data_IF_802016568413
#
_entry.id   IF_802016568413
#
_cell.length_a   1.000
_cell.length_b   1.000
_cell.length_c   1.000
_cell.angle_alpha   90.00
_cell.angle_beta   90.00
_cell.angle_gamma   90.00
#
_symmetry.space_group_name_H-M   'P 1'
#
loop_
_entity.id
_entity.type
_entity.pdbx_description
1 polymer ?
#
# COMPACT_ATOMS: atom_id res chain seq x y z
N UNK A 1 -15.51 4.21 -6.77
CA UNK A 1 -16.38 2.51 -6.21
C UNK A 1 -15.74 1.40 -7.03
N UNK A 2 -15.49 0.39 -6.32
CA UNK A 2 -15.07 -0.77 -6.66
C UNK A 2 -15.99 -1.30 -7.34
N UNK A 3 -16.21 -1.63 -8.57
CA UNK A 3 -17.38 -2.42 -9.40
C UNK A 3 -18.23 -3.49 -8.62
N UNK A 4 -19.27 -3.45 -8.29
CA UNK A 4 -19.65 -4.97 -7.99
C UNK A 4 -20.10 -4.63 -6.12
N UNK A 5 -19.35 -3.17 -5.93
CA UNK A 5 -19.50 -2.50 -4.44
C UNK A 5 -21.23 -2.37 -4.43
N UNK A 6 -22.36 -3.02 -4.07
CA UNK A 6 -23.39 -2.60 -4.70
C UNK A 6 -24.34 -1.87 -3.24
N UNK A 7 -23.54 -1.68 -2.08
CA UNK A 7 -23.72 -0.94 -0.86
C UNK A 7 -24.92 -1.94 -0.09
N UNK A 8 -25.43 -2.99 -0.33
CA UNK A 8 -26.18 -4.06 0.48
C UNK A 8 -25.22 -5.19 1.35
N UNK A 9 -24.71 -5.00 2.20
CA UNK A 9 -24.09 -6.22 2.98
C UNK A 9 -22.56 -6.70 1.90
N UNK A 10 -22.26 -6.16 0.81
CA UNK A 10 -20.67 -6.48 0.24
C UNK A 10 -19.81 -5.21 1.10
N UNK A 11 -18.66 -5.80 1.59
CA UNK A 11 -17.50 -5.77 2.09
C UNK A 11 -17.50 -4.21 1.30
N UNK A 12 -16.99 -2.90 1.97
CA UNK A 12 -16.68 -1.70 1.51
C UNK A 12 -15.38 -2.05 1.52
N UNK A 13 -14.71 -2.46 0.36
CA UNK A 13 -12.67 -2.31 0.09
C UNK A 13 -12.39 -0.77 0.12
N UNK A 14 -13.29 0.05 -0.32
CA UNK A 14 -12.73 1.73 -0.82
C UNK A 14 -12.55 1.67 -2.13
N UNK A 15 -11.25 2.63 -2.53
CA UNK A 15 -10.95 2.86 -3.65
C UNK A 15 -9.37 2.18 -3.88
N UNK A 16 -9.40 1.56 -5.04
CA UNK A 16 -7.95 1.00 -5.85
C UNK A 16 -7.61 2.25 -6.83
N UNK A 17 -6.02 2.82 -6.73
CA UNK A 17 -5.30 3.46 -6.96
C UNK A 17 -4.33 3.63 -8.01
N UNK A 18 -3.54 3.19 -9.31
CA UNK A 18 -2.39 3.32 -9.43
C UNK A 18 -1.42 4.35 -9.05
N UNK A 19 -0.28 3.84 -9.37
CA UNK A 19 0.48 4.95 -8.25
C UNK A 19 0.99 6.15 -8.58
N UNK A 20 0.68 6.72 -10.18
CA UNK A 20 0.33 8.30 -10.76
C UNK A 20 -0.57 8.46 -9.65
N UNK A 21 -1.74 8.12 -9.97
CA UNK A 21 -3.05 8.46 -9.60
C UNK A 21 -2.68 8.85 -7.73
N UNK A 22 -2.39 7.76 -7.29
CA UNK A 22 -2.09 8.25 -5.82
C UNK A 22 -0.92 9.27 -5.12
N UNK A 23 -0.07 9.44 -6.44
CA UNK A 23 1.31 10.39 -6.25
C UNK A 23 0.63 11.97 -6.77
N UNK A 24 -0.56 11.89 -7.05
CA UNK A 24 -1.10 13.38 -7.86
C UNK A 24 -0.36 13.56 -8.78
N UNK A 25 -0.36 12.88 -9.92
CA UNK A 25 0.60 12.96 -11.25
C UNK A 25 1.64 12.08 -11.39
N UNK A 26 2.51 11.77 -10.38
CA UNK A 26 3.92 11.50 -10.54
C UNK A 26 3.79 10.27 -11.21
N UNK A 27 5.03 10.15 -12.57
CA UNK A 27 5.16 9.54 -13.67
C UNK A 27 6.74 8.27 -13.54
N UNK A 28 6.72 7.33 -14.21
CA UNK A 28 8.25 7.01 -14.41
C UNK A 28 9.22 8.08 -14.66
N UNK A 29 8.75 8.49 -15.78
CA UNK A 29 9.94 9.39 -17.09
C UNK A 29 10.11 10.73 -15.39
N UNK A 30 9.06 10.74 -14.44
CA UNK A 30 9.02 12.38 -13.29
C UNK A 30 9.76 12.05 -12.08
N UNK A 31 10.02 10.67 -11.87
CA UNK A 31 10.65 9.95 -10.30
C UNK A 31 10.90 8.52 -10.56
N UNK A 32 11.94 8.54 -10.42
CA UNK A 32 13.26 6.79 -10.56
C UNK A 32 13.27 6.80 -9.17
N UNK A 33 13.79 7.11 -8.41
CA UNK A 33 13.80 6.84 -7.13
C UNK A 33 13.33 7.92 -5.94
N UNK A 34 13.90 7.72 -4.99
CA UNK A 34 12.73 8.50 -3.60
C UNK A 34 11.50 8.65 -3.47
N UNK A 35 10.96 9.65 -2.81
CA UNK A 35 9.31 9.56 -2.65
C UNK A 35 8.59 10.95 -3.53
N UNK A 36 7.88 10.74 -3.80
CA UNK A 36 6.82 11.72 -4.24
C UNK A 36 6.40 12.42 -3.68
N UNK A 37 6.83 13.82 -4.22
CA UNK A 37 6.72 15.14 -3.67
C UNK A 37 4.79 15.79 -2.99
N UNK A 38 4.19 14.74 -4.14
CA UNK A 38 2.61 15.16 -3.95
C UNK A 38 2.15 14.08 -3.67
N UNK A 39 0.57 13.74 -3.29
CA UNK A 39 -0.28 12.89 -3.04
C UNK A 39 -1.98 13.04 -3.36
N UNK A 40 -2.58 12.44 -3.13
CA UNK A 40 -4.01 12.35 -2.95
C UNK A 40 -4.40 12.55 -1.41
N UNK A 41 -3.70 12.66 -0.89
CA UNK A 41 -4.22 12.73 0.55
C UNK A 41 -4.49 14.23 1.06
N UNK A 42 -5.63 14.31 1.82
CA UNK A 42 -5.90 15.62 1.85
C UNK A 42 -4.43 16.57 2.92
N UNK A 43 -5.01 18.12 2.69
CA UNK A 43 -3.99 18.90 3.15
C UNK A 43 -3.47 18.40 4.72
N UNK A 44 -2.51 18.40 4.91
CA UNK A 44 -1.47 18.35 5.99
C UNK A 44 -1.79 16.71 6.42
N UNK A 45 -1.97 16.06 5.74
CA UNK A 45 -1.67 14.71 5.03
C UNK A 45 -0.71 14.16 3.98
N UNK A 46 -0.31 12.70 3.80
CA UNK A 46 0.78 12.64 3.00
C UNK A 46 0.62 10.90 3.23
N UNK A 47 1.30 10.22 1.65
CA UNK A 47 1.53 8.95 1.60
C UNK A 47 2.55 8.68 2.63
N UNK A 48 2.64 7.12 3.52
CA UNK A 48 3.53 6.24 3.64
C UNK A 48 4.81 6.27 2.96
N UNK A 49 6.06 6.56 3.20
CA UNK A 49 7.31 6.30 2.81
C UNK A 49 7.72 4.89 2.48
N UNK A 50 7.79 3.96 1.57
CA UNK A 50 7.96 2.88 1.55
C UNK A 50 9.59 2.57 1.44
N UNK A 51 9.97 0.97 1.42
CA UNK A 51 11.29 0.67 1.18
C UNK A 51 12.27 0.19 3.11
N UNK A 52 13.29 0.01 2.84
CA UNK A 52 14.12 -0.42 4.28
C UNK A 52 14.15 1.05 4.60
N UNK A 53 13.68 0.98 6.57
CA UNK A 53 13.10 1.94 6.81
C UNK A 53 12.34 3.28 6.87
N UNK A 54 11.56 2.61 5.99
CA UNK A 54 10.29 3.71 5.47
C UNK A 54 8.93 3.66 6.63
N UNK A 55 7.93 4.53 6.01
CA UNK A 55 6.97 4.30 7.60
C UNK A 55 6.48 3.47 7.68
N UNK A 56 6.21 2.43 6.27
CA UNK A 56 5.72 1.12 6.76
C UNK A 56 6.53 0.64 7.41
N UNK A 57 7.86 0.14 7.01
CA UNK A 57 8.39 -0.35 8.04
C UNK A 57 8.54 -0.17 9.53
N UNK A 58 8.74 1.04 10.10
CA UNK A 58 8.46 1.84 11.17
C UNK A 58 7.49 1.67 11.89
N UNK A 59 6.01 1.58 11.39
CA UNK A 59 4.76 1.24 11.59
C UNK A 59 4.94 -0.24 11.78
N UNK A 60 5.40 -1.42 10.95
CA UNK A 60 5.99 -2.56 11.78
C UNK A 60 6.33 -2.80 12.42
N UNK A 61 7.68 -2.31 12.60
CA UNK A 61 8.39 -2.54 14.28
C UNK A 61 7.51 -1.79 14.94
N UNK A 62 6.76 -0.76 15.12
CA UNK A 62 5.73 -0.24 16.15
C UNK A 62 4.83 -1.49 16.67
N UNK A 63 4.95 -2.14 15.33
CA UNK A 63 3.43 -3.68 15.95
C UNK A 63 4.51 -4.58 16.19
N UNK A 64 5.50 -4.35 16.70
CA UNK A 64 6.03 -5.55 16.72
C UNK A 64 7.16 -6.80 15.79
N UNK A 65 6.96 -6.04 14.99
CA UNK A 65 7.57 -6.43 13.77
C UNK A 65 9.12 -6.44 13.20
N UNK A 66 9.52 -6.66 12.40
CA UNK A 66 10.97 -6.80 12.55
C UNK A 66 11.38 -5.35 11.72
N UNK A 67 10.61 -4.69 10.54
CA UNK A 67 10.29 -3.91 9.70
C UNK A 67 10.80 -4.11 8.12
N UNK A 68 10.70 -5.75 8.35
CA UNK A 68 10.94 -6.72 7.01
C UNK A 68 9.30 -7.95 7.13
N UNK A 69 9.68 -8.56 6.24
CA UNK A 69 8.43 -9.90 6.01
C UNK A 69 8.75 -10.47 7.89
N UNK A 70 7.20 -10.59 7.83
CA UNK A 70 6.77 -11.10 9.23
C UNK A 70 5.68 -12.55 8.71
N UNK A 71 5.67 -13.94 9.04
CA UNK A 71 4.47 -14.81 9.03
C UNK A 71 4.30 -14.99 10.32
N UNK A 72 3.18 -15.95 10.22
CA UNK A 72 2.26 -16.39 11.49
C UNK A 72 2.97 -16.69 12.43
N UNK A 73 2.25 -16.07 13.40
CA UNK A 73 2.73 -16.30 14.74
C UNK A 73 3.90 -14.97 15.08
N UNK A 74 4.16 -14.26 14.66
CA UNK A 74 4.46 -13.29 15.03
C UNK A 74 3.81 -12.03 15.32
N UNK A 75 3.83 -10.90 16.41
CA UNK A 75 2.66 -10.26 17.27
C UNK A 75 2.56 -9.23 15.82
N UNK A 76 2.96 -8.70 14.77
CA UNK A 76 2.52 -7.43 14.33
C UNK A 76 1.50 -8.04 12.97
N UNK A 77 1.56 -9.32 12.51
CA UNK A 77 0.37 -9.63 12.35
C UNK A 77 -0.76 -9.29 12.33
N UNK A 78 -1.29 -9.71 13.31
CA UNK A 78 -2.98 -9.11 14.17
C UNK A 78 -3.09 -7.93 13.72
N UNK A 79 -1.81 -6.82 14.17
CA UNK A 79 -2.04 -5.76 13.88
C UNK A 79 -2.04 -4.61 12.68
N UNK A 80 -1.60 -5.31 11.62
CA UNK A 80 -1.87 -5.23 10.40
C UNK A 80 -3.20 -5.55 9.74
N UNK A 81 -3.88 -6.34 10.29
CA UNK A 81 -5.06 -6.68 9.92
C UNK A 81 -5.90 -5.69 10.42
N UNK A 82 -5.79 -4.69 10.99
CA UNK A 82 -6.22 -3.52 11.24
C UNK A 82 -5.84 -2.31 10.17
N UNK A 83 -5.02 -2.54 9.44
CA UNK A 83 -4.23 -1.27 9.06
C UNK A 83 -5.27 -1.07 7.40
N UNK A 84 -5.56 -1.65 7.53
CA UNK A 84 -6.57 -1.44 5.95
C UNK A 84 -7.92 -2.94 5.98
N UNK A 85 -8.35 -2.46 4.45
CA UNK A 85 -9.32 -3.42 4.35
C UNK A 85 -8.33 -4.34 3.40
N UNK A 86 -9.13 -5.54 3.64
CA UNK A 86 -8.60 -6.39 2.43
C UNK A 86 -9.14 -6.23 1.02
N UNK A 87 -8.47 -5.21 0.30
CA UNK A 87 -9.31 -4.75 -0.70
C UNK A 87 -9.06 -5.91 -2.18
N UNK A 88 -7.54 -6.26 -2.15
CA UNK A 88 -6.93 -6.87 -2.76
C UNK A 88 -6.38 -5.70 -3.78
N UNK A 89 -5.86 -6.36 -4.95
CA UNK A 89 -5.73 -5.25 -6.04
C UNK A 89 -6.23 -5.32 -7.50
N UNK A 90 -5.93 -4.16 -8.18
CA UNK A 90 -6.57 -4.42 -9.76
C UNK A 90 -5.50 -4.51 -10.65
N UNK A 91 -5.77 -5.48 -11.47
CA UNK A 91 -5.07 -5.23 -13.11
C UNK A 91 -5.63 -6.25 -14.05
N UNK A 92 -5.96 -5.50 -14.78
CA UNK A 92 -7.39 -6.12 -15.74
C UNK A 92 -8.42 -6.73 -15.13
N UNK A 93 -8.64 -6.50 -13.44
CA UNK A 93 -9.58 -7.22 -13.18
C UNK A 93 -9.17 -7.32 -11.03
N UNK A 94 -10.35 -7.55 -10.70
CA UNK A 94 -10.06 -7.74 -9.49
C UNK A 94 -9.09 -9.24 -8.73
N UNK A 95 -8.26 -8.98 -8.00
CA UNK A 95 -7.44 -10.41 -7.15
C UNK A 95 -7.53 -10.17 -5.82
N UNK A 96 -7.50 -11.08 -5.41
CA UNK A 96 -7.31 -10.98 -3.88
C UNK A 96 -7.92 -10.56 -2.79
N UNK A 97 -9.10 -10.17 -3.57
CA UNK A 97 -10.14 -9.34 -2.28
C UNK A 97 -10.72 -10.40 -1.52
N UNK A 98 -10.92 -9.73 -0.26
CA UNK A 98 -11.00 -10.38 0.94
C UNK A 98 -9.95 -11.52 1.89
N UNK A 99 -9.19 -11.49 0.93
CA UNK A 99 -7.22 -12.13 1.37
C UNK A 99 -6.41 -11.43 1.68
N UNK A 100 -6.09 -10.22 1.24
CA UNK A 100 -4.87 -9.41 0.78
C UNK A 100 -5.07 -7.67 0.51
N UNK A 101 -4.59 -7.61 1.66
CA UNK A 101 -4.44 -5.94 1.97
C UNK A 101 -3.22 -4.66 1.01
N UNK A 102 -3.11 -4.51 0.27
CA UNK A 102 -1.93 -3.53 -0.33
C UNK A 102 -2.58 -1.71 -0.29
N UNK A 103 -1.06 -1.73 -0.03
CA UNK A 103 -0.96 0.04 0.53
C UNK A 103 0.02 0.52 -0.40
N UNK A 104 -0.37 1.48 -1.11
CA UNK A 104 0.75 2.41 -1.87
C UNK A 104 1.24 3.17 -1.09
N UNK A 105 3.04 3.24 -1.37
CA UNK A 105 3.61 4.21 -0.64
C UNK A 105 4.21 5.38 -1.61
N UNK A 106 4.52 6.68 -1.29
CA UNK A 106 5.42 7.30 -1.87
C UNK A 106 6.50 7.11 -2.78
N UNK A 107 7.28 5.94 -2.38
CA UNK A 107 8.47 6.09 -2.43
C UNK A 107 8.33 5.12 -3.78
N UNK A 108 9.54 5.50 -4.94
CA UNK A 108 9.98 4.83 -5.72
C UNK A 108 10.74 3.58 -5.94
N UNK A 109 10.80 2.37 -6.26
CA UNK A 109 11.59 1.63 -6.15
C UNK A 109 13.08 2.09 -7.19
N UNK A 110 14.02 2.08 -6.43
CA UNK A 110 15.34 2.71 -7.11
C UNK A 110 15.94 1.41 -7.86
N UNK A 111 15.74 0.24 -7.90
CA UNK A 111 16.42 -0.73 -8.72
C UNK A 111 15.57 -1.39 -9.90
N UNK A 112 13.94 -1.35 -9.65
CA UNK A 112 13.28 -1.87 -10.86
C UNK A 112 12.46 -0.70 -11.43
N UNK A 113 12.54 -0.06 -12.40
CA UNK A 113 12.10 0.95 -13.41
C UNK A 113 10.93 0.28 -13.25
N UNK A 114 9.91 1.47 -13.20
CA UNK A 114 8.24 1.48 -13.22
C UNK A 114 7.92 0.77 -11.78
N UNK A 115 8.89 0.38 -11.03
CA UNK A 115 8.22 -0.06 -9.91
C UNK A 115 8.06 1.06 -8.73
N UNK A 116 7.04 0.86 -7.44
CA UNK A 116 7.00 1.30 -5.78
C UNK A 116 6.80 0.70 -5.03
N UNK A 117 6.92 0.99 -4.29
CA UNK A 117 7.20 0.05 -2.30
C UNK A 117 5.68 1.02 -2.33
N UNK A 118 5.08 -0.77 -1.80
CA UNK A 118 3.93 -0.87 -0.97
C UNK A 118 3.80 -1.73 0.21
N UNK A 119 3.25 -1.71 0.82
CA UNK A 119 2.66 -2.92 2.04
C UNK A 119 1.83 -3.50 1.57
N UNK A 120 2.39 -5.26 1.70
CA UNK A 120 1.24 -6.16 1.63
C UNK A 120 1.08 -6.46 3.00
N UNK A 121 -0.45 -7.12 3.30
CA UNK A 121 -0.69 -7.69 4.16
C UNK A 121 -1.80 -8.77 4.69
N UNK A 122 -1.37 -9.64 4.74
CA UNK A 122 -2.84 -10.88 5.07
C UNK A 122 -3.22 -11.07 6.13
N UNK A 123 -3.69 -13.41 6.25
CA UNK A 123 -3.59 -13.67 7.55
C UNK A 123 -2.66 -13.94 8.59
N UNK A 124 -1.19 -14.57 7.48
CA UNK A 124 -0.41 -15.23 8.23
C UNK A 124 0.83 -14.29 7.58
N UNK A 125 0.91 -13.43 7.10
CA UNK A 125 1.99 -12.67 6.05
C UNK A 125 1.98 -11.52 6.36
N UNK A 126 3.02 -10.73 6.34
CA UNK A 126 2.94 -9.21 6.19
C UNK A 126 4.74 -9.10 5.41
N UNK A 127 4.37 -8.08 4.29
CA UNK A 127 5.64 -6.87 3.97
C UNK A 127 5.33 -5.67 3.85
N UNK A 128 6.13 -4.82 4.83
CA UNK A 128 6.02 -3.58 4.43
C UNK A 128 6.82 -2.96 3.89
N UNK A 129 7.95 -3.39 2.96
CA UNK A 129 8.68 -3.14 2.11
C UNK A 129 8.73 -3.85 0.53
N UNK A 130 7.78 -4.12 0.08
CA UNK A 130 7.27 -4.69 -1.18
C UNK A 130 7.11 -4.28 -2.57
N UNK A 131 7.55 -4.53 -3.33
CA UNK A 131 7.35 -3.17 -4.75
C UNK A 131 6.99 -4.28 -5.79
N UNK A 132 5.95 -3.09 -6.60
CA UNK A 132 5.76 -3.98 -7.79
C UNK A 132 5.16 -2.51 -8.82
N UNK A 133 4.29 -3.11 -10.20
CA UNK A 133 4.33 -2.02 -11.00
C UNK A 133 3.54 -1.01 -10.87
N UNK A 134 4.16 -0.01 -10.93
CA UNK A 134 3.33 1.44 -10.88
C UNK A 134 1.61 1.59 -11.43
N UNK A 135 1.43 0.48 -12.32
CA UNK A 135 0.13 0.23 -13.25
C UNK A 135 -1.23 -0.10 -12.29
N UNK A 136 -0.50 -0.97 -10.88
CA UNK A 136 -1.55 -2.30 -10.68
C UNK A 136 -2.28 -0.96 -9.73
N UNK A 137 -3.48 -1.09 -9.59
CA UNK A 137 -4.81 -0.77 -8.36
C UNK A 137 -4.02 -1.02 -7.35
N UNK A 138 -3.87 -0.44 -5.78
CA UNK A 138 -3.86 -0.90 -4.36
C UNK A 138 -4.67 0.49 -3.44
N UNK A 139 -4.74 0.49 -2.67
CA UNK A 139 -5.51 1.11 -1.84
C UNK A 139 -4.37 2.15 -1.22
N UNK A 140 -4.85 3.29 -0.31
CA UNK A 140 -4.39 4.24 -0.12
C UNK A 140 -4.57 4.63 1.52
N UNK A 141 -3.78 4.76 2.07
CA UNK A 141 -3.75 5.30 3.62
C UNK A 141 -2.81 6.17 3.69
N UNK A 142 -3.25 7.59 4.16
CA UNK A 142 -2.48 8.68 4.32
C UNK A 142 -2.03 8.84 6.10
N UNK A 143 -0.86 9.60 5.91
CA UNK A 143 -0.49 9.88 7.56
C UNK A 143 -0.67 11.17 7.43
N UNK A 144 -0.49 11.32 8.79
CA UNK A 144 -0.69 12.80 9.20
C UNK A 144 0.67 12.79 9.37
N UNK A 145 1.30 14.48 8.56
CA UNK A 145 2.90 15.15 8.76
C UNK A 145 3.09 15.11 10.08
#
# INVERSE_FOLDING_TARGET
>A
PVPGDTGSGATNYGYLYNWSAATAGETQASITSGNAAHSICARGWRLPTGGTGGDFAQLDQAFGGSGTNSWSGEANIAQWQHSGPFAGYWWEGFFDQGGWGYLWSSSADPVWSGYAFYALFGADYVNPGNSDYRRYGFGVRCLLN
#
